data_IF_363048564746
#
_entry.id   IF_363048564746
#
_cell.length_a   1.000
_cell.length_b   1.000
_cell.length_c   1.000
_cell.angle_alpha   90.00
_cell.angle_beta   90.00
_cell.angle_gamma   90.00
#
_symmetry.space_group_name_H-M   'P 1'
#
loop_
_entity.id
_entity.type
_entity.pdbx_description
1 polymer ?
#
# COMPACT_ATOMS: atom_id res chain seq x y z
N UNK A 1 7.27 23.28 -7.83
CA UNK A 1 7.35 24.00 -7.11
C UNK A 1 5.88 23.66 -6.11
N UNK A 2 4.52 24.04 -6.38
CA UNK A 2 3.80 23.47 -5.77
C UNK A 2 3.94 21.66 -4.81
N UNK A 3 4.48 21.21 -5.58
CA UNK A 3 3.59 19.32 -5.23
C UNK A 3 5.21 19.48 -4.15
N UNK A 4 6.55 19.76 -4.33
CA UNK A 4 7.39 19.66 -3.48
C UNK A 4 7.37 20.45 -1.84
N UNK A 5 6.42 21.47 -2.39
CA UNK A 5 5.57 22.47 -0.81
C UNK A 5 4.70 21.65 -0.51
N UNK A 6 3.88 20.94 -0.58
CA UNK A 6 2.91 19.93 -0.38
C UNK A 6 3.52 18.49 0.53
N UNK A 7 4.29 18.28 -0.42
CA UNK A 7 5.17 16.85 0.28
C UNK A 7 5.98 17.51 1.71
N UNK A 8 6.72 18.68 2.07
CA UNK A 8 7.50 18.99 2.74
C UNK A 8 6.43 19.57 3.94
N UNK A 9 5.06 19.96 3.53
CA UNK A 9 4.11 20.26 4.39
C UNK A 9 3.81 19.28 4.94
N UNK A 10 2.95 18.35 3.84
CA UNK A 10 2.09 17.54 4.54
C UNK A 10 2.71 15.75 5.11
N UNK A 11 4.04 15.40 4.57
CA UNK A 11 4.40 14.21 4.29
C UNK A 11 3.92 13.51 3.29
N UNK A 12 2.89 14.01 2.67
CA UNK A 12 2.38 12.92 1.31
C UNK A 12 4.11 12.92 0.24
N UNK A 13 3.65 11.79 -0.43
CA UNK A 13 4.77 11.47 -1.46
C UNK A 13 4.78 12.44 -2.53
N UNK A 14 6.11 12.81 -3.37
CA UNK A 14 5.89 14.10 -4.58
C UNK A 14 5.41 13.26 -5.54
N UNK A 15 4.47 13.75 -6.42
CA UNK A 15 4.60 12.61 -7.71
C UNK A 15 5.01 12.83 -8.92
N UNK A 16 6.47 13.23 -8.65
CA UNK A 16 7.46 13.60 -9.45
C UNK A 16 8.37 13.93 -9.31
N UNK A 17 9.71 13.21 -9.68
CA UNK A 17 11.07 13.41 -9.24
C UNK A 17 11.55 15.11 -9.44
N UNK A 18 11.39 15.42 -9.98
CA UNK A 18 11.82 16.73 -10.02
C UNK A 18 10.78 17.77 -8.83
N UNK A 19 9.74 17.18 -8.39
CA UNK A 19 9.57 17.33 -6.63
C UNK A 19 10.02 17.53 -5.84
N UNK A 20 10.92 16.01 -5.45
CA UNK A 20 11.73 15.02 -4.57
C UNK A 20 13.00 15.91 -4.76
N UNK A 21 13.60 16.20 -6.08
CA UNK A 21 14.55 16.75 -6.54
C UNK A 21 14.54 18.21 -5.58
N UNK A 22 13.54 18.91 -5.08
CA UNK A 22 13.20 20.32 -5.23
C UNK A 22 13.57 20.21 -3.34
N UNK A 23 13.02 18.96 -3.14
CA UNK A 23 12.23 18.87 -1.74
C UNK A 23 14.44 18.62 -1.04
N UNK A 24 14.67 17.70 -1.71
CA UNK A 24 16.26 16.96 -1.44
C UNK A 24 17.26 18.42 -1.44
N UNK A 25 16.98 19.36 -2.28
CA UNK A 25 17.86 20.60 -2.44
C UNK A 25 17.43 21.43 -1.36
N UNK A 26 16.19 21.54 -0.89
CA UNK A 26 15.68 22.43 0.61
C UNK A 26 16.28 22.22 1.67
N UNK A 27 17.28 20.91 1.45
CA UNK A 27 17.58 20.44 3.24
C UNK A 27 16.72 19.83 3.96
N UNK A 28 15.53 19.29 3.25
CA UNK A 28 14.30 19.41 3.99
C UNK A 28 14.40 17.51 4.34
N UNK A 29 14.88 16.70 3.87
CA UNK A 29 15.43 15.35 4.53
C UNK A 29 16.61 15.04 5.35
N UNK A 30 17.81 16.05 5.05
CA UNK A 30 18.38 16.28 6.29
C UNK A 30 17.80 16.80 7.71
N UNK A 31 16.68 17.48 7.62
CA UNK A 31 16.24 17.96 9.10
C UNK A 31 14.93 16.93 9.18
N UNK A 32 14.23 16.02 8.31
CA UNK A 32 13.10 15.02 8.53
C UNK A 32 14.06 13.82 8.18
N UNK A 33 14.70 13.13 9.12
CA UNK A 33 15.54 12.06 8.57
C UNK A 33 14.05 10.51 8.24
N UNK A 34 13.96 9.80 7.49
CA UNK A 34 13.76 8.51 6.63
C UNK A 34 12.51 9.04 6.27
N UNK A 35 12.24 10.95 6.16
CA UNK A 35 11.33 11.02 5.09
C UNK A 35 11.39 10.72 3.33
N UNK A 36 12.54 10.64 3.11
CA UNK A 36 13.08 10.05 1.43
C UNK A 36 12.80 8.39 1.53
N UNK A 37 12.77 7.62 2.55
CA UNK A 37 12.39 6.13 2.54
C UNK A 37 11.43 5.81 1.65
N UNK A 38 10.41 6.37 1.77
CA UNK A 38 9.10 5.78 0.43
C UNK A 38 9.60 6.46 -0.63
N UNK A 39 9.76 7.25 -0.89
CA UNK A 39 9.92 8.26 -2.31
C UNK A 39 11.06 7.15 -3.03
N UNK A 40 12.36 6.84 -2.26
CA UNK A 40 13.24 6.43 -2.76
C UNK A 40 12.69 4.72 -3.09
N UNK A 41 11.63 3.96 -2.29
CA UNK A 41 11.48 2.72 -2.37
C UNK A 41 10.32 2.65 -4.03
N UNK A 42 9.65 3.89 -4.24
CA UNK A 42 8.84 4.10 -5.08
C UNK A 42 10.16 3.71 -6.71
N UNK A 43 10.74 5.14 -6.19
CA UNK A 43 11.85 4.95 -7.59
C UNK A 43 12.55 3.50 -7.96
N UNK A 44 12.45 2.76 -7.02
CA UNK A 44 12.95 1.68 -6.88
C UNK A 44 12.15 0.47 -7.73
N UNK A 45 10.79 0.96 -8.43
CA UNK A 45 9.84 0.11 -8.67
C UNK A 45 10.32 -0.92 -9.78
N UNK A 46 9.77 -1.88 -9.89
CA UNK A 46 10.37 -2.95 -11.08
C UNK A 46 8.59 -3.47 -11.69
N UNK A 47 8.39 -4.21 -12.34
CA UNK A 47 7.70 -5.18 -12.71
C UNK A 47 6.79 -6.02 -11.73
N UNK A 48 7.55 -6.65 -10.99
CA UNK A 48 7.11 -7.47 -9.22
C UNK A 48 6.58 -6.87 -8.63
N UNK A 49 7.04 -5.38 -8.35
CA UNK A 49 6.21 -4.43 -7.41
C UNK A 49 5.72 -3.96 -7.67
N UNK A 50 4.81 -3.63 -9.09
CA UNK A 50 3.54 -3.53 -9.58
C UNK A 50 2.27 -3.48 -8.46
N UNK A 51 1.52 -2.78 -8.59
CA UNK A 51 -0.04 -3.40 -7.55
C UNK A 51 -0.15 -4.61 -8.69
N UNK A 52 -1.11 -5.62 -7.60
CA UNK A 52 -1.88 -6.91 -8.07
C UNK A 52 -2.73 -6.30 -8.80
N UNK A 53 -3.13 -7.53 -9.93
CA UNK A 53 -4.72 -7.25 -10.05
C UNK A 53 -5.34 -8.50 -9.96
N UNK A 54 -6.23 -8.53 -9.16
CA UNK A 54 -7.23 -9.60 -9.16
C UNK A 54 -8.18 -9.54 -9.21
N UNK A 55 -9.30 -10.39 -9.37
CA UNK A 55 -10.81 -10.43 -9.57
C UNK A 55 -11.31 -10.55 -8.19
N UNK A 56 -12.16 -9.42 -8.28
CA UNK A 56 -12.92 -9.33 -7.14
C UNK A 56 -11.80 -8.72 -5.48
N UNK A 57 -11.08 -7.91 -5.95
CA UNK A 57 -9.87 -7.13 -5.45
C UNK A 57 -10.77 -6.81 -4.20
N UNK A 58 -11.64 -5.62 -4.81
CA UNK A 58 -12.52 -4.76 -3.64
C UNK A 58 -12.85 -5.91 -2.41
N UNK A 59 -13.52 -6.79 -2.56
CA UNK A 59 -14.04 -8.03 -1.72
C UNK A 59 -13.04 -8.47 -0.78
N UNK A 60 -12.12 -8.43 -1.14
CA UNK A 60 -10.84 -9.58 -0.69
C UNK A 60 -10.11 -8.46 0.25
N UNK A 61 -10.06 -7.13 -0.30
CA UNK A 61 -9.70 -6.09 0.80
C UNK A 61 -10.35 -6.15 2.10
N UNK A 62 -12.00 -5.87 1.61
CA UNK A 62 -12.98 -5.71 3.41
C UNK A 62 -12.24 -7.40 4.01
N UNK A 63 -12.70 -8.57 3.17
CA UNK A 63 -12.04 -9.71 3.90
C UNK A 63 -10.94 -9.45 4.92
N UNK A 64 -9.76 -9.49 4.34
CA UNK A 64 -8.96 -8.58 4.97
C UNK A 64 -8.98 -7.31 6.18
N UNK A 65 -9.49 -6.56 5.95
CA UNK A 65 -10.22 -5.91 7.17
C UNK A 65 -10.71 -6.22 8.22
N UNK A 66 -11.92 -7.38 7.80
CA UNK A 66 -12.73 -8.30 8.64
C UNK A 66 -11.58 -8.80 9.81
N UNK A 67 -10.68 -9.29 9.03
CA UNK A 67 -9.93 -10.43 10.00
C UNK A 67 -8.79 -10.18 10.60
N UNK A 68 -8.15 -9.08 10.14
CA UNK A 68 -7.32 -7.64 10.95
C UNK A 68 -8.18 -7.58 11.93
N UNK A 69 -8.78 -6.29 11.89
CA UNK A 69 -10.12 -6.48 13.08
C UNK A 69 -10.15 -7.49 13.82
N UNK A 70 -10.12 -8.82 13.75
CA UNK A 70 -10.10 -9.65 14.87
C UNK A 70 -8.55 -9.98 15.83
N UNK A 71 -7.84 -9.88 14.90
CA UNK A 71 -6.27 -9.27 15.36
C UNK A 71 -6.35 -8.70 16.80
N UNK A 72 -6.78 -7.13 15.94
CA UNK A 72 -6.56 -5.99 16.99
C UNK A 72 -7.81 -5.93 18.12
N UNK A 73 -8.66 -6.73 18.21
CA UNK A 73 -9.55 -6.67 19.31
C UNK A 73 -9.20 -8.56 19.89
N UNK A 74 -8.45 -8.80 19.45
CA UNK A 74 -7.99 -10.09 20.45
C UNK A 74 -8.75 -11.13 20.02
N UNK A 75 -9.45 -11.57 19.08
CA UNK A 75 -10.19 -12.31 18.95
C UNK A 75 -9.85 -13.45 18.12
N UNK A 76 -8.86 -13.32 17.42
CA UNK A 76 -7.76 -14.11 16.58
C UNK A 76 -6.43 -13.79 16.62
N UNK A 77 -5.92 -15.26 16.33
CA UNK A 77 -4.57 -15.40 16.12
C UNK A 77 -3.92 -13.96 14.75
N UNK A 78 -2.68 -13.56 14.81
CA UNK A 78 -2.32 -13.42 13.38
C UNK A 78 -2.22 -14.69 12.53
N UNK A 79 -1.67 -15.34 12.61
CA UNK A 79 -1.92 -17.13 11.66
C UNK A 79 -3.09 -17.44 11.82
N UNK A 80 -4.07 -17.57 12.53
CA UNK A 80 -5.79 -18.16 12.31
C UNK A 80 -6.47 -16.94 11.39
N UNK A 81 -6.08 -15.53 11.57
CA UNK A 81 -6.72 -14.94 10.59
C UNK A 81 -6.27 -14.07 9.20
N UNK A 82 -4.71 -14.49 8.98
CA UNK A 82 -4.57 -14.91 7.43
C UNK A 82 -4.59 -15.89 7.06
N UNK A 83 -4.45 -17.25 7.48
CA UNK A 83 -5.43 -18.64 6.73
C UNK A 83 -7.19 -18.21 6.35
N UNK A 84 -8.02 -17.47 7.33
CA UNK A 84 -8.92 -16.98 6.83
C UNK A 84 -9.09 -16.08 5.70
N UNK A 85 -8.33 -14.78 5.38
CA UNK A 85 -8.22 -14.47 4.43
C UNK A 85 -8.10 -14.67 3.15
N UNK A 86 -6.81 -15.84 3.30
CA UNK A 86 -6.31 -17.04 2.12
C UNK A 86 -7.79 -18.11 2.06
N UNK A 87 -8.57 -18.41 2.60
CA UNK A 87 -9.43 -19.31 2.34
C UNK A 87 -10.47 -18.47 1.67
N UNK A 88 -10.72 -17.36 2.65
CA UNK A 88 -11.80 -16.56 1.70
C UNK A 88 -12.11 -15.74 0.91
N UNK A 89 -10.42 -15.34 0.39
CA UNK A 89 -10.07 -14.51 -0.78
C UNK A 89 -10.26 -15.38 -1.63
N UNK A 90 -9.70 -17.29 -1.71
CA UNK A 90 -9.73 -18.04 -2.88
C UNK A 90 -11.13 -18.39 -3.29
N UNK A 91 -11.93 -18.22 -2.30
CA UNK A 91 -13.32 -18.30 -2.73
C UNK A 91 -14.39 -16.93 -3.50
N UNK A 92 -13.64 -15.93 -3.26
CA UNK A 92 -14.14 -15.24 -4.39
C UNK A 92 -13.13 -15.30 -5.81
N UNK A 93 -12.27 -15.63 -5.87
CA UNK A 93 -11.49 -15.77 -6.91
C UNK A 93 -12.00 -16.80 -7.76
N UNK A 94 -12.65 -17.96 -6.91
CA UNK A 94 -13.18 -19.04 -7.53
C UNK A 94 -14.37 -18.33 -8.38
N UNK A 95 -15.13 -17.75 -7.18
CA UNK A 95 -16.74 -16.68 -7.59
C UNK A 95 -16.27 -16.29 -9.25
N UNK A 96 -15.56 -15.19 -9.10
CA UNK A 96 -14.81 -14.28 -10.52
C UNK A 96 -14.79 -14.96 -11.32
N UNK A 97 -13.42 -16.24 -11.35
CA UNK A 97 -13.49 -17.14 -12.54
C UNK A 97 -14.96 -17.84 -13.47
N UNK A 98 -15.58 -17.94 -12.78
CA UNK A 98 -16.94 -18.34 -13.22
C UNK A 98 -18.07 -17.80 -13.81
N UNK A 99 -18.10 -16.65 -12.88
CA UNK A 99 -18.80 -15.42 -14.01
C UNK A 99 -17.77 -14.90 -15.12
N UNK A 100 -16.85 -14.68 -14.85
CA UNK A 100 -16.06 -14.03 -16.59
C UNK A 100 -15.48 -14.65 -17.67
N UNK A 101 -15.94 -16.53 -17.53
CA UNK A 101 -15.84 -17.36 -18.70
C UNK A 101 -17.43 -17.45 -19.36
#
# INVERSE_FOLDING_TARGET
QVQANNHMRTGYLPVTQKAFEIAKASGYYEKNPGADVAVKQMLKTTDKSRGIRLGYLPNIRTIVDEEFEKIWSGKATAKGALDAVVRRGNEQLVRFERVTK
#
